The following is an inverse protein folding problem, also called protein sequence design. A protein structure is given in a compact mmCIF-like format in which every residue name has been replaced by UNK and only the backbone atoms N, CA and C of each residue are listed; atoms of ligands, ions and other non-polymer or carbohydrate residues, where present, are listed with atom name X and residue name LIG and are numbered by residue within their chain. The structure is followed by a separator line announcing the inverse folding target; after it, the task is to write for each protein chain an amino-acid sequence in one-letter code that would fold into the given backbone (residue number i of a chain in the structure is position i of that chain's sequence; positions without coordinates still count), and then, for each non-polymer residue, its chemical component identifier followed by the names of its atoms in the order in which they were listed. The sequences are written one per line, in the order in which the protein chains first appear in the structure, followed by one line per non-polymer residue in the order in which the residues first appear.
data_IF_244501849741
#
_entry.id   IF_244501849741
#
_cell.length_a   1.000
_cell.length_b   1.000
_cell.length_c   1.000
_cell.angle_alpha   90.00
_cell.angle_beta   90.00
_cell.angle_gamma   90.00
#
_symmetry.space_group_name_H-M   'P 1'
#
loop_
_entity.id
_entity.type
_entity.pdbx_description
1 polymer ?
#
# COMPACT_ATOMS: atom_id res chain seq x y z
N UNK A 1 -0.68 -20.00 -9.39
CA UNK A 1 -0.54 -21.13 -10.49
C UNK A 1 -1.82 -20.62 -11.88
N UNK A 2 -3.08 -20.54 -10.83
CA UNK A 2 -3.88 -20.89 -12.16
C UNK A 2 -3.85 -19.41 -12.99
N UNK A 3 -3.41 -18.36 -12.80
CA UNK A 3 -2.83 -17.32 -13.56
C UNK A 3 -1.45 -17.62 -14.22
N UNK A 4 -1.31 -18.53 -14.23
CA UNK A 4 -0.05 -18.85 -14.73
C UNK A 4 1.76 -18.09 -14.80
N UNK A 5 1.20 -17.56 -13.17
CA UNK A 5 2.53 -17.53 -12.05
C UNK A 5 3.15 -18.24 -11.91
N UNK A 6 4.58 -18.28 -11.64
CA UNK A 6 5.65 -19.23 -11.21
C UNK A 6 5.76 -19.19 -9.61
N UNK A 7 5.29 -19.88 -9.11
CA UNK A 7 4.96 -19.96 -7.63
C UNK A 7 5.94 -20.78 -6.94
N UNK A 8 6.41 -20.11 -6.09
CA UNK A 8 7.90 -20.43 -5.25
C UNK A 8 8.14 -20.07 -4.16
N UNK A 9 8.65 -20.96 -2.84
CA UNK A 9 8.72 -20.28 -1.80
C UNK A 9 9.49 -18.96 -2.06
N UNK A 10 9.30 -17.85 -0.59
CA UNK A 10 9.91 -16.79 -0.59
C UNK A 10 11.09 -16.31 -0.58
N UNK A 11 12.52 -17.14 -0.09
CA UNK A 11 13.64 -17.20 -0.54
C UNK A 11 14.05 -17.53 -1.81
N UNK A 12 13.43 -18.43 -2.06
CA UNK A 12 13.58 -18.99 -3.92
C UNK A 12 13.06 -17.74 -4.97
N UNK A 13 11.89 -17.19 -4.75
CA UNK A 13 11.52 -15.97 -5.50
C UNK A 13 12.11 -14.71 -5.16
N UNK A 14 12.69 -14.50 -4.23
CA UNK A 14 13.37 -13.15 -4.01
C UNK A 14 14.90 -13.81 -5.01
N UNK A 15 15.54 -15.11 -4.66
CA UNK A 15 16.92 -14.93 -5.18
C UNK A 15 16.74 -15.42 -7.06
N UNK A 16 15.50 -14.70 -7.07
CA UNK A 16 15.14 -15.06 -8.86
C UNK A 16 14.96 -13.99 -9.78
N UNK A 17 14.65 -12.88 -8.70
CA UNK A 17 14.23 -11.75 -9.10
C UNK A 17 14.85 -10.71 -8.90
N UNK A 18 15.20 -9.65 -9.96
CA UNK A 18 15.87 -8.66 -10.09
C UNK A 18 14.74 -7.63 -9.14
N UNK A 19 13.98 -7.52 -9.01
CA UNK A 19 12.83 -6.42 -8.29
C UNK A 19 12.18 -7.28 -7.17
N UNK A 20 12.21 -7.35 -5.81
CA UNK A 20 11.28 -8.15 -4.62
C UNK A 20 10.27 -6.84 -4.19
N UNK A 21 8.93 -7.17 -4.41
CA UNK A 21 7.96 -6.20 -3.70
C UNK A 21 7.25 -7.16 -2.51
N UNK A 22 7.57 -6.45 -1.29
CA UNK A 22 6.83 -6.93 -0.43
C UNK A 22 5.41 -6.25 -0.14
N UNK A 23 4.62 -7.47 -0.49
CA UNK A 23 2.82 -6.63 -0.86
C UNK A 23 2.27 -7.52 0.67
N UNK A 24 3.01 -8.20 1.41
CA UNK A 24 2.15 -8.25 2.72
C UNK A 24 1.63 -7.49 3.57
N UNK A 25 0.98 -8.07 4.35
CA UNK A 25 0.94 -6.58 5.59
C UNK A 25 1.84 -6.44 6.71
N UNK A 26 1.78 -4.88 7.43
CA UNK A 26 3.50 -4.24 7.72
C UNK A 26 3.91 -5.28 8.75
N UNK A 27 2.58 -6.02 9.60
CA UNK A 27 3.58 -6.84 10.56
C UNK A 27 3.99 -8.21 10.72
N UNK A 28 4.05 -8.66 9.23
CA UNK A 28 4.47 -9.64 8.46
C UNK A 28 6.27 -9.06 7.74
N UNK A 29 6.20 -7.76 7.13
CA UNK A 29 7.16 -6.97 6.87
C UNK A 29 8.81 -7.67 7.31
N UNK A 30 8.85 -7.76 8.74
CA UNK A 30 10.29 -8.12 9.48
C UNK A 30 10.28 -9.73 9.23
N UNK A 31 9.39 -10.42 9.22
CA UNK A 31 9.46 -12.12 9.11
C UNK A 31 9.85 -12.29 8.01
N UNK A 32 9.52 -11.60 6.66
CA UNK A 32 9.48 -12.14 5.50
C UNK A 32 10.93 -11.42 4.76
N UNK A 33 11.20 -9.91 5.23
CA UNK A 33 12.08 -9.67 4.89
C UNK A 33 13.65 -10.52 5.34
N UNK A 34 13.39 -10.70 6.70
CA UNK A 34 14.39 -11.89 7.60
C UNK A 34 14.70 -13.28 6.29
N UNK A 35 13.78 -13.44 5.50
CA UNK A 35 13.72 -15.13 4.72
C UNK A 35 14.35 -14.37 3.67
N UNK A 36 14.21 -13.04 3.03
CA UNK A 36 14.68 -12.97 1.63
C UNK A 36 16.26 -12.00 2.07
N UNK A 37 16.45 -11.21 3.09
CA UNK A 37 17.79 -10.37 2.99
C UNK A 37 19.20 -10.98 2.82
N UNK A 38 19.32 -12.25 2.78
CA UNK A 38 20.87 -13.05 2.29
C UNK A 38 20.66 -13.34 0.72
N UNK A 39 19.62 -13.52 0.28
CA UNK A 39 19.15 -13.48 -1.45
C UNK A 39 18.63 -12.36 -2.48
N UNK A 40 19.17 -11.14 -1.54
CA UNK A 40 19.33 -9.72 -2.12
C UNK A 40 20.26 -9.76 -2.96
N UNK A 41 20.75 -9.38 -3.62
CA UNK A 41 21.87 -8.89 -4.71
C UNK A 41 22.27 -8.14 -4.96
N UNK A 42 23.54 -7.56 -5.51
CA UNK A 42 23.97 -5.89 -5.45
C UNK A 42 22.84 -5.17 -6.85
N UNK A 43 22.43 -4.46 -6.84
CA UNK A 43 21.96 -3.62 -7.41
C UNK A 43 20.16 -3.85 -7.61
N UNK A 44 19.84 -4.79 -6.94
CA UNK A 44 17.94 -5.53 -7.02
C UNK A 44 17.49 -4.04 -6.17
N UNK A 45 16.31 -4.21 -6.27
CA UNK A 45 14.95 -3.43 -5.79
C UNK A 45 14.19 -3.86 -4.87
N UNK A 46 14.19 -3.79 -3.93
CA UNK A 46 13.44 -3.73 -2.77
C UNK A 46 12.35 -3.06 -2.69
N UNK A 47 11.23 -3.24 -3.02
CA UNK A 47 9.60 -2.59 -3.49
C UNK A 47 8.78 -2.51 -2.15
N UNK A 48 8.15 -1.59 -1.69
CA UNK A 48 6.90 -1.46 -1.14
C UNK A 48 5.79 -1.11 -1.21
N UNK A 49 4.65 -1.07 -1.03
CA UNK A 49 3.19 -0.56 -1.11
C UNK A 49 3.05 0.48 0.02
N UNK A 50 3.92 0.40 1.24
CA UNK A 50 3.76 1.11 2.29
C UNK A 50 5.14 1.12 3.05
N UNK A 51 5.44 2.62 3.21
CA UNK A 51 6.92 2.68 3.41
C UNK A 51 6.93 2.27 4.51
N UNK A 52 6.25 2.13 5.81
CA UNK A 52 6.09 1.82 7.35
C UNK A 52 7.79 1.26 7.83
N UNK A 53 7.93 -0.11 7.17
CA UNK A 53 9.16 -0.97 8.08
C UNK A 53 10.51 -0.05 7.49
N UNK A 54 10.54 0.73 6.85
CA UNK A 54 11.59 1.70 6.42
C UNK A 54 11.61 2.55 7.10
N UNK A 55 10.77 3.57 7.21
CA UNK A 55 10.47 5.15 8.12
C UNK A 55 10.42 4.95 9.31
N UNK A 56 10.33 3.96 9.99
CA UNK A 56 10.76 3.31 11.72
C UNK A 56 11.51 2.74 11.49
N UNK A 57 12.54 2.33 10.40
CA UNK A 57 13.72 1.72 10.75
C UNK A 57 13.73 0.49 10.96
N UNK A 58 12.61 -0.42 10.24
CA UNK A 58 11.80 -2.16 11.20
C UNK A 58 12.86 -2.65 10.33
N UNK A 59 13.32 -2.26 9.24
CA UNK A 59 14.09 -2.92 8.04
C UNK A 59 15.22 -1.80 7.72
N UNK A 60 16.51 -2.70 7.66
CA UNK A 60 17.21 -2.13 7.33
C UNK A 60 17.96 -2.51 5.89
N UNK A 61 17.79 -2.32 4.84
CA UNK A 61 18.16 -2.57 3.49
C UNK A 61 20.11 -2.53 3.45
N UNK A 62 20.41 -3.40 2.49
CA UNK A 62 22.05 -3.45 2.67
C UNK A 62 22.02 -2.39 1.60
N UNK A 63 23.29 -1.31 1.61
CA UNK A 63 24.01 -0.07 0.97
C UNK A 63 23.84 -0.33 -0.53
N UNK A 64 23.84 -1.79 -1.00
CA UNK A 64 24.20 -1.97 -2.48
C UNK A 64 22.49 -2.67 -2.86
N UNK A 65 21.46 -2.18 -2.34
CA UNK A 65 20.27 -2.70 -3.09
C UNK A 65 19.40 -1.34 -2.82
N UNK A 66 18.57 -0.73 -4.26
CA UNK A 66 17.76 0.18 -3.90
C UNK A 66 16.58 -0.15 -3.40
N UNK A 67 15.93 1.01 -2.66
CA UNK A 67 14.70 0.90 -2.31
C UNK A 67 13.52 1.78 -2.62
N UNK A 68 12.57 1.23 -3.20
CA UNK A 68 11.69 1.82 -3.64
C UNK A 68 10.21 1.58 -3.14
N UNK A 69 9.55 2.69 -3.31
CA UNK A 69 7.99 2.32 -2.79
C UNK A 69 6.85 3.18 -4.14
N UNK A 70 5.90 2.15 -4.21
CA UNK A 70 4.60 2.24 -5.14
C UNK A 70 3.27 2.42 -4.20
N UNK A 71 2.64 3.22 -3.60
CA UNK A 71 1.53 2.99 -3.26
C UNK A 71 0.49 3.46 -3.73
N UNK A 72 -0.63 2.31 -4.42
CA UNK A 72 -1.49 2.85 -5.03
C UNK A 72 -2.80 3.44 -3.83
N UNK A 73 -3.34 4.00 -4.14
CA UNK A 73 -4.39 4.87 -3.08
C UNK A 73 -5.99 4.13 -3.06
N UNK A 74 -5.63 3.02 -2.98
CA UNK A 74 -7.06 1.80 -2.82
C UNK A 74 -6.47 0.56 -2.51
N UNK A 75 -7.49 -0.37 -1.31
CA UNK A 75 -7.66 -1.68 -1.15
C UNK A 75 -6.80 -2.36 -2.78
N UNK A 76 -6.22 -3.05 -2.44
CA UNK A 76 -5.36 -4.18 -3.44
C UNK A 76 -6.68 -4.60 -4.63
N UNK A 77 -7.83 -5.26 -3.94
CA UNK A 77 -8.98 -5.55 -4.82
C UNK A 77 -9.73 -4.83 -5.34
N UNK A 78 -9.79 -3.77 -5.34
CA UNK A 78 -10.15 -2.31 -6.24
C UNK A 78 -9.42 -2.34 -7.19
N UNK A 79 -7.66 -1.74 -6.66
CA UNK A 79 -6.47 -2.00 -7.80
C UNK A 79 -6.87 -2.92 -8.77
N UNK A 80 -7.03 -4.25 -8.56
CA UNK A 80 -7.01 -5.34 -9.63
C UNK A 80 -8.58 -5.20 -10.10
N UNK A 81 -9.67 -4.59 -9.93
CA UNK A 81 -10.79 -4.64 -10.33
C UNK A 81 -10.76 -3.07 -11.50
N UNK A 82 -10.40 -2.25 -10.89
CA UNK A 82 -10.10 -1.25 -11.85
C UNK A 82 -9.20 -1.48 -12.85
N UNK A 83 -8.01 -1.92 -12.62
CA UNK A 83 -7.23 -2.53 -13.95
C UNK A 83 -7.59 -3.50 -15.03
N UNK A 84 -8.90 -4.23 -14.19
CA UNK A 84 -9.55 -5.21 -15.44
C UNK A 84 -10.28 -4.52 -16.21
N UNK A 85 -11.07 -3.13 -15.61
CA UNK A 85 -11.79 -2.42 -16.43
C UNK A 85 -10.71 -1.23 -17.20
N UNK A 86 -9.96 -1.59 -17.44
CA UNK A 86 -9.04 -0.77 -18.08
C UNK A 86 -8.90 1.23 -17.15
N UNK A 87 -9.36 0.99 -16.18
CA UNK A 87 -9.39 2.14 -15.01
C UNK A 87 -8.15 2.59 -14.45
N UNK A 88 -7.67 3.45 -13.82
CA UNK A 88 -6.40 3.83 -13.10
C UNK A 88 -7.03 3.87 -11.76
N UNK A 89 -5.90 3.38 -10.32
CA UNK A 89 -5.85 3.58 -9.42
C UNK A 89 -4.59 4.95 -9.56
N UNK A 90 -4.90 5.97 -8.33
CA UNK A 90 -3.85 6.45 -8.90
C UNK A 90 -3.05 6.31 -7.28
N UNK A 91 -1.47 6.34 -7.34
CA UNK A 91 -0.61 6.03 -7.23
C UNK A 91 0.51 6.91 -6.46
N UNK A 92 0.76 6.80 -5.28
CA UNK A 92 2.49 7.45 -4.92
C UNK A 92 3.74 6.92 -5.34
N UNK A 93 4.67 7.49 -5.63
CA UNK A 93 5.89 6.84 -6.09
C UNK A 93 7.23 7.65 -5.14
N UNK A 94 7.62 6.88 -4.31
CA UNK A 94 9.21 7.17 -3.56
C UNK A 94 10.56 6.28 -3.36
N UNK A 95 11.45 7.14 -4.09
CA UNK A 95 12.80 6.40 -3.66
C UNK A 95 13.58 6.61 -2.53
N UNK A 96 13.56 5.51 -1.96
CA UNK A 96 14.26 5.78 -0.33
C UNK A 96 16.26 5.90 -0.60
N UNK A 97 16.31 4.85 -1.56
CA UNK A 97 18.00 4.44 -1.45
C UNK A 97 17.78 4.15 -3.34
N UNK A 98 19.39 4.67 -3.64
CA UNK A 98 19.01 4.79 -5.16
C UNK A 98 20.50 4.50 -5.51
N UNK A 99 21.17 2.78 -5.69
CA UNK A 99 22.32 2.29 -6.08
C UNK A 99 22.13 2.49 -7.61
N UNK A 100 21.70 2.53 -8.49
CA UNK A 100 21.85 2.18 -9.84
C UNK A 100 21.24 3.48 -10.76
N UNK A 101 20.71 4.36 -10.03
CA UNK A 101 20.54 5.49 -10.52
C UNK A 101 19.42 5.36 -11.78
N UNK A 102 18.58 4.40 -11.74
CA UNK A 102 17.23 4.12 -12.32
C UNK A 102 16.00 3.26 -11.44
N UNK A 103 16.32 3.85 -10.46
CA UNK A 103 15.47 3.02 -9.20
C UNK A 103 13.73 3.75 -9.48
N UNK A 104 13.81 5.05 -9.53
CA UNK A 104 12.78 6.25 -9.94
C UNK A 104 12.00 5.52 -11.29
N UNK A 105 12.55 4.96 -12.20
CA UNK A 105 12.46 4.95 -13.30
C UNK A 105 11.65 3.04 -13.77
N UNK A 106 12.57 2.57 -13.00
CA UNK A 106 12.12 1.02 -12.25
C UNK A 106 10.67 1.01 -11.74
N UNK A 107 10.93 1.73 -10.84
CA UNK A 107 9.66 2.09 -9.68
C UNK A 107 8.18 3.01 -10.72
N UNK A 108 8.56 3.34 -11.70
CA UNK A 108 7.34 4.17 -11.93
C UNK A 108 7.00 3.13 -13.38
N UNK A 109 7.91 2.59 -13.74
CA UNK A 109 7.26 1.26 -15.01
C UNK A 109 6.36 0.24 -14.18
N UNK A 110 6.84 0.31 -13.27
CA UNK A 110 6.31 -0.62 -11.97
C UNK A 110 4.77 -0.05 -11.87
N UNK A 111 4.48 1.27 -11.69
CA UNK A 111 3.02 1.62 -11.29
C UNK A 111 2.48 2.28 -12.89
N UNK A 112 3.15 1.94 -13.38
CA UNK A 112 2.47 1.97 -15.06
C UNK A 112 1.61 0.63 -15.29
N UNK A 113 2.34 -0.16 -15.29
CA UNK A 113 2.27 -1.67 -15.42
C UNK A 113 0.77 -2.56 -14.46
N UNK A 114 1.00 -2.13 -13.40
CA UNK A 114 -0.36 -2.14 -12.58
C UNK A 114 -1.42 -1.06 -12.53
N UNK A 115 -1.44 0.15 -13.58
CA UNK A 115 -2.32 0.74 -14.02
C UNK A 115 -2.74 1.78 -13.29
N UNK A 116 -1.93 2.23 -12.11
CA UNK A 116 -1.13 4.05 -11.56
C UNK A 116 -1.64 4.63 -12.72
N UNK A 117 -0.62 4.82 -13.48
CA UNK A 117 -0.43 5.81 -15.00
C UNK A 117 -1.78 6.38 -15.54
N UNK A 118 -2.55 5.60 -15.82
CA UNK A 118 -3.96 5.67 -16.25
C UNK A 118 -4.43 6.91 -15.71
N UNK A 119 -4.53 6.96 -14.10
CA UNK A 119 -5.15 7.97 -13.36
C UNK A 119 -4.15 8.96 -12.83
N UNK A 120 -3.06 8.66 -12.61
CA UNK A 120 -1.78 9.54 -12.34
C UNK A 120 -1.23 9.02 -11.07
N UNK A 121 0.07 9.17 -11.13
CA UNK A 121 1.16 9.19 -10.08
C UNK A 121 2.12 10.43 -9.74
N UNK A 122 2.02 10.39 -8.17
CA UNK A 122 2.86 11.42 -7.73
C UNK A 122 3.94 10.86 -7.00
N UNK A 123 4.98 11.47 -7.24
CA UNK A 123 6.09 11.75 -6.55
C UNK A 123 6.08 12.18 -5.13
N UNK A 124 6.39 11.75 -4.00
CA UNK A 124 6.71 11.85 -2.75
C UNK A 124 7.93 11.25 -1.97
N UNK A 125 7.89 11.38 -0.54
CA UNK A 125 8.93 10.68 0.32
C UNK A 125 8.45 9.82 0.93
N UNK A 126 9.23 8.19 1.60
CA UNK A 126 8.92 7.79 2.76
C UNK A 126 8.01 8.11 3.78
N UNK A 127 8.57 9.41 4.52
CA UNK A 127 8.44 10.33 5.21
C UNK A 127 6.71 10.82 5.16
N UNK A 128 6.79 11.53 4.40
CA UNK A 128 5.36 12.01 3.65
C UNK A 128 4.13 11.30 3.79
N UNK A 129 4.50 10.40 2.95
CA UNK A 129 3.65 9.01 2.55
C UNK A 129 2.63 8.43 3.95
N UNK A 130 4.05 7.69 4.59
CA UNK A 130 3.84 7.00 5.67
C UNK A 130 2.98 7.73 6.73
N UNK A 131 3.61 8.79 7.61
CA UNK A 131 2.40 9.92 8.03
C UNK A 131 1.48 10.15 7.96
N UNK A 132 1.69 10.72 6.91
CA UNK A 132 0.21 11.31 6.08
C UNK A 132 -1.10 9.96 6.20
N UNK A 133 -0.62 9.12 5.41
CA UNK A 133 -1.63 8.01 5.17
C UNK A 133 -1.88 7.08 6.69
N UNK A 134 -0.95 7.15 7.65
CA UNK A 134 -1.70 6.68 8.78
C UNK A 134 -2.53 7.64 9.78
N UNK A 135 -2.14 8.81 9.25
CA UNK A 135 -2.72 9.97 10.24
C UNK A 135 -4.22 10.07 9.49
N UNK A 136 -4.15 10.19 7.89
CA UNK A 136 -5.39 10.00 7.48
C UNK A 136 -6.42 8.95 7.72
N UNK A 137 -5.90 7.44 8.09
CA UNK A 137 -6.68 6.27 8.28
C UNK A 137 -7.13 6.78 9.67
N UNK A 138 -6.32 6.92 10.69
CA UNK A 138 -6.97 7.53 12.55
C UNK A 138 -7.76 8.50 12.37
N UNK A 139 -7.18 9.85 11.36
CA UNK A 139 -8.52 10.83 11.79
C UNK A 139 -9.46 11.11 11.27
N UNK A 140 -9.93 10.11 10.28
CA UNK A 140 -10.63 9.86 9.15
C UNK A 140 -11.19 8.73 8.48
N UNK A 141 -10.37 8.02 7.75
CA UNK A 141 -11.12 7.11 7.11
C UNK A 141 -11.72 5.54 7.85
N UNK A 142 -10.68 5.49 8.97
CA UNK A 142 -11.15 4.07 9.59
C UNK A 142 -11.49 4.53 11.19
N UNK A 143 -11.01 5.91 11.90
CA UNK A 143 -11.33 6.25 13.24
C UNK A 143 -12.72 6.73 12.99
N UNK A 144 -12.40 8.43 12.49
CA UNK A 144 -13.41 9.30 12.68
C UNK A 144 -14.54 9.11 11.82
N UNK A 145 -14.44 8.42 10.62
CA UNK A 145 -15.55 8.48 10.05
C UNK A 145 -16.89 7.64 11.02
N UNK A 146 -16.14 6.61 11.15
CA UNK A 146 -16.74 5.34 12.00
C UNK A 146 -17.60 5.73 13.39
N UNK A 147 -16.52 6.84 13.71
CA UNK A 147 -16.73 7.22 15.35
C UNK A 147 -18.36 8.02 15.34
N UNK A 148 -18.00 9.18 14.12
CA UNK A 148 -19.13 10.25 13.69
C UNK A 148 -20.38 9.29 13.36
N UNK A 149 -20.60 8.47 12.63
CA UNK A 149 -21.15 7.60 12.40
C UNK A 149 -22.13 6.98 13.33
N UNK A 150 -21.80 6.65 14.25
CA UNK A 150 -21.84 5.63 15.60
C UNK A 150 -22.35 6.56 16.75
N UNK A 151 -21.79 8.25 16.78
CA UNK A 151 -22.66 9.01 17.72
C UNK A 151 -23.18 9.79 17.23
N UNK A 152 -23.60 10.06 16.31
CA UNK A 152 -25.27 10.26 15.33
C UNK A 152 -25.90 9.25 15.11
N UNK A 153 -26.04 8.16 15.11
CA UNK A 153 -26.92 7.22 15.03
C UNK A 153 -27.29 6.57 16.91
N UNK A 154 -26.06 6.80 17.44
CA UNK A 154 -26.76 6.39 18.89
C UNK A 154 -27.56 8.03 19.66
N UNK A 155 -26.84 9.11 19.39
CA UNK A 155 -27.77 10.25 19.66
C UNK A 155 -29.21 10.47 19.10
N UNK A 156 -29.75 9.63 17.71
CA UNK A 156 -30.83 9.66 17.06
C UNK A 156 -31.77 8.97 17.68
N UNK A 157 -31.16 7.71 18.37
CA UNK A 157 -32.07 6.49 18.71
C UNK A 157 -32.36 6.57 20.51
N UNK A 158 -31.40 7.49 20.49
CA UNK A 158 -31.55 8.11 22.07
C UNK A 158 -32.56 9.24 22.72
N UNK A 159 -33.07 9.86 21.10
CA UNK A 159 -33.81 10.42 21.08
C UNK A 159 -35.33 10.34 20.71
N UNK A 160 -35.42 8.91 20.49
CA UNK A 160 -36.93 8.31 20.19
C UNK A 160 -36.77 8.16 18.89
N UNK A 161 -36.07 8.24 17.99
CA UNK A 161 -36.23 7.82 16.27
C UNK A 161 -35.84 6.54 16.38
N UNK A 162 -36.78 5.66 15.45
CA UNK A 162 -36.03 4.10 15.36
C UNK A 162 -35.01 3.78 14.90
N UNK A 163 -34.19 2.83 15.26
CA UNK A 163 -33.01 2.51 14.88
C UNK A 163 -33.34 2.62 13.34
N UNK A 164 -33.79 2.02 12.27
CA UNK A 164 -34.05 1.62 10.87
C UNK A 164 -33.25 3.09 10.58
N UNK A 165 -34.23 4.04 11.28
CA UNK A 165 -34.16 5.34 10.18
C UNK A 165 -33.11 5.76 10.43
N UNK A 166 -32.42 5.65 11.68
CA UNK A 166 -31.11 6.18 12.27
C UNK A 166 -30.49 5.63 11.14
N UNK A 167 -30.29 4.13 11.31
CA UNK A 167 -29.30 3.29 9.74
C UNK A 167 -29.67 4.47 7.91
N UNK A 168 -30.30 4.72 7.96
CA UNK A 168 -30.64 4.94 6.60
C UNK A 168 -30.15 6.24 6.69
N UNK A 169 -30.29 7.18 7.65
CA UNK A 169 -29.96 8.66 7.84
C UNK A 169 -28.22 8.69 7.54
N UNK A 170 -27.48 8.24 8.73
CA UNK A 170 -26.53 8.02 9.35
C UNK A 170 -25.37 7.28 8.10
N UNK A 171 -25.61 6.39 7.99
CA UNK A 171 -24.74 5.51 7.53
C UNK A 171 -25.11 4.66 5.46
N UNK A 172 -26.30 4.30 5.31
CA UNK A 172 -26.79 4.48 4.09
C UNK A 172 -26.12 4.95 3.11
N UNK A 173 -26.53 6.68 3.36
CA UNK A 173 -26.32 7.42 2.34
C UNK A 173 -25.34 8.49 2.29
N UNK A 174 -24.10 7.70 3.00
CA UNK A 174 -22.57 7.43 2.80
C UNK A 174 -21.94 5.98 1.73
N UNK A 175 -22.81 5.95 0.94
CA UNK A 175 -22.10 5.37 -0.31
C UNK A 175 -21.49 5.71 -1.41
#
# INVERSE_FOLDING_TARGET
EEEGLDVRTTPEAAKAADIVSILVADRAHIPVYNQIKEHLEAGDILQFAHGFSIHYNQINPPEDVSVTMVAPKSPGHLVRRNYTRDQGTPGLLAVYQDVTGDAKTKALTYAQKIGCARAGVIETTFEEEVESDLFGEQAVLCGGVTRLIKMTFDTLVENGYSPEIAYFECLNELK
#
